data_IF_992873040747
#
_entry.id   IF_992873040747
#
_cell.length_a   1.000
_cell.length_b   1.000
_cell.length_c   1.000
_cell.angle_alpha   90.00
_cell.angle_beta   90.00
_cell.angle_gamma   90.00
#
_symmetry.space_group_name_H-M   'P 1'
#
loop_
_entity.id
_entity.type
_entity.pdbx_description
1 polymer ?
#
# COMPACT_ATOMS: atom_id res chain seq x y z
N UNK A 1 1.99 5.97 0.35
CA UNK A 1 2.07 6.90 -0.75
C UNK A 1 1.17 6.64 -1.55
N UNK A 2 1.00 5.46 -2.48
CA UNK A 2 -0.08 4.83 -3.43
C UNK A 2 -1.48 5.18 -3.19
N UNK A 3 -1.80 4.73 -1.88
CA UNK A 3 -3.02 4.85 -1.38
C UNK A 3 -3.63 6.21 -1.14
N UNK A 4 -2.46 7.15 -1.10
CA UNK A 4 -3.12 8.44 -0.37
C UNK A 4 -3.14 9.50 -1.73
N UNK A 5 -3.01 8.53 -2.95
CA UNK A 5 -2.33 9.12 -4.26
C UNK A 5 -4.22 8.93 -4.62
N UNK A 6 -4.36 7.85 -4.97
CA UNK A 6 -6.06 7.25 -5.17
C UNK A 6 -6.73 7.62 -4.43
N UNK A 7 -6.87 8.00 -2.99
CA UNK A 7 -7.74 8.77 -2.19
C UNK A 7 -8.05 10.66 -2.56
N UNK A 8 -6.96 11.37 -2.99
CA UNK A 8 -6.67 12.34 -3.60
C UNK A 8 -7.52 12.10 -5.04
N UNK A 9 -7.25 11.15 -5.73
CA UNK A 9 -7.62 10.94 -7.21
C UNK A 9 -9.27 11.00 -6.97
N UNK A 10 -10.08 10.28 -6.30
CA UNK A 10 -11.34 10.27 -5.84
C UNK A 10 -11.97 11.86 -5.32
N UNK A 11 -11.01 12.17 -4.90
CA UNK A 11 -11.47 13.58 -4.54
C UNK A 11 -11.94 14.41 -5.77
N UNK A 12 -10.80 14.85 -6.05
CA UNK A 12 -10.44 15.45 -7.82
C UNK A 12 -11.82 14.79 -8.62
N UNK A 13 -12.13 13.56 -8.64
CA UNK A 13 -13.10 12.80 -9.27
C UNK A 13 -14.23 13.67 -9.24
N UNK A 14 -14.84 13.47 -7.78
CA UNK A 14 -15.92 14.18 -7.68
C UNK A 14 -16.33 15.77 -7.86
N UNK A 15 -14.83 16.30 -7.68
CA UNK A 15 -15.02 17.91 -8.27
C UNK A 15 -15.30 17.67 -9.56
N UNK A 16 -14.82 16.74 -10.34
CA UNK A 16 -14.74 17.05 -11.78
C UNK A 16 -16.08 16.23 -12.41
N UNK A 17 -16.88 15.27 -11.88
CA UNK A 17 -18.63 15.18 -12.34
C UNK A 17 -19.03 16.39 -11.95
N UNK A 18 -18.63 17.36 -10.64
CA UNK A 18 -19.58 18.24 -10.29
C UNK A 18 -19.36 19.35 -11.11
N UNK A 19 -19.00 19.47 -12.49
CA UNK A 19 -18.93 20.17 -13.32
C UNK A 19 -17.41 21.19 -13.55
N UNK A 20 -16.61 21.01 -12.62
CA UNK A 20 -15.26 21.51 -12.23
C UNK A 20 -14.26 21.48 -13.53
N UNK A 21 -13.91 21.86 -14.62
CA UNK A 21 -12.97 21.64 -15.75
C UNK A 21 -11.80 21.97 -15.23
N UNK A 22 -11.50 22.56 -14.25
CA UNK A 22 -10.02 22.34 -13.82
C UNK A 22 -9.82 21.44 -13.10
N UNK A 23 -10.44 20.27 -12.56
CA UNK A 23 -10.27 19.27 -11.97
C UNK A 23 -10.25 18.33 -12.95
N UNK A 24 -10.46 17.92 -14.32
CA UNK A 24 -10.19 17.03 -15.29
C UNK A 24 -8.88 17.26 -15.25
N UNK A 25 -8.15 18.12 -15.52
CA UNK A 25 -6.56 18.17 -15.64
C UNK A 25 -5.96 17.55 -14.19
N UNK A 26 -6.36 17.82 -13.09
CA UNK A 26 -5.48 17.69 -12.03
C UNK A 26 -6.14 16.01 -11.91
N UNK A 27 -7.27 15.79 -12.08
CA UNK A 27 -7.63 14.25 -12.22
C UNK A 27 -6.72 13.69 -13.27
N UNK A 28 -6.46 13.97 -14.11
CA UNK A 28 -5.66 13.31 -15.15
C UNK A 28 -3.83 12.88 -14.19
N UNK A 29 -3.62 14.43 -13.74
CA UNK A 29 -2.35 14.39 -13.49
C UNK A 29 -1.98 13.54 -11.66
N UNK A 30 -3.29 13.50 -11.40
CA UNK A 30 -3.04 12.74 -10.30
C UNK A 30 -2.99 11.18 -10.67
N UNK A 31 -4.15 10.84 -11.41
CA UNK A 31 -3.90 9.50 -12.05
C UNK A 31 -2.73 9.05 -12.38
N UNK A 32 -2.02 9.56 -13.37
CA UNK A 32 -0.63 9.29 -13.79
C UNK A 32 0.71 9.44 -12.82
N UNK A 33 0.04 10.13 -11.64
CA UNK A 33 1.40 10.01 -10.32
C UNK A 33 0.82 8.56 -10.00
N UNK A 34 -0.26 8.30 -9.51
CA UNK A 34 -0.79 6.97 -9.18
C UNK A 34 -0.45 5.88 -9.67
N UNK A 35 0.12 5.59 -11.11
CA UNK A 35 0.92 4.81 -11.87
C UNK A 35 2.20 4.94 -11.66
N UNK A 36 2.93 6.13 -11.26
CA UNK A 36 4.57 5.79 -11.28
C UNK A 36 4.77 5.39 -9.94
N UNK A 37 3.18 5.51 -8.56
CA UNK A 37 3.36 5.27 -7.29
C UNK A 37 2.91 3.50 -7.15
N UNK A 38 2.06 3.21 -8.27
CA UNK A 38 2.00 2.06 -8.25
C UNK A 38 3.41 0.99 -8.67
N UNK A 39 3.79 2.00 -9.56
CA UNK A 39 5.11 1.55 -10.15
C UNK A 39 6.20 1.33 -9.12
N UNK A 40 6.61 2.21 -8.39
CA UNK A 40 7.57 2.12 -7.03
C UNK A 40 7.05 0.94 -5.84
N UNK A 41 5.94 1.01 -5.83
CA UNK A 41 4.93 0.00 -4.99
C UNK A 41 5.64 -1.24 -5.41
N UNK A 42 5.20 -1.93 -6.76
CA UNK A 42 5.76 -3.06 -7.09
C UNK A 42 7.15 -2.82 -7.16
N UNK A 43 8.36 -1.95 -6.88
CA UNK A 43 9.45 -2.56 -6.99
C UNK A 43 9.70 -2.41 -5.33
N UNK A 44 9.21 -2.21 -4.69
CA UNK A 44 9.68 -2.01 -3.04
C UNK A 44 8.69 -3.58 -2.91
N UNK A 45 7.49 -4.05 -3.42
CA UNK A 45 7.16 -5.58 -3.21
C UNK A 45 8.01 -6.36 -3.47
N UNK A 46 8.45 -6.22 -4.79
CA UNK A 46 10.08 -7.25 -5.40
C UNK A 46 10.96 -7.35 -4.52
N UNK A 47 11.06 -6.31 -4.07
CA UNK A 47 12.64 -6.34 -2.69
C UNK A 47 12.29 -7.04 -1.42
N UNK A 48 11.30 -6.82 -0.98
CA UNK A 48 10.63 -7.38 -0.06
C UNK A 48 10.74 -9.20 0.10
N UNK A 49 10.25 -8.89 -1.41
CA UNK A 49 9.88 -10.93 -1.50
C UNK A 49 11.56 -11.51 -1.73
N UNK A 50 11.76 -11.00 -2.66
CA UNK A 50 13.29 -11.75 -3.50
C UNK A 50 14.43 -11.70 -2.25
N UNK A 51 14.98 -9.93 -1.97
CA UNK A 51 16.31 -10.30 -1.12
C UNK A 51 15.35 -10.02 0.89
N UNK A 52 14.18 -9.78 0.75
CA UNK A 52 13.43 -9.71 1.97
C UNK A 52 13.16 -11.02 2.37
N UNK A 53 13.08 -12.09 1.49
CA UNK A 53 12.68 -13.17 1.77
C UNK A 53 10.96 -13.09 2.30
N UNK A 54 10.44 -12.01 2.53
CA UNK A 54 9.02 -12.01 2.48
C UNK A 54 8.09 -12.75 1.73
N UNK A 55 6.71 -13.03 1.75
CA UNK A 55 5.37 -13.64 0.65
C UNK A 55 5.47 -13.25 -0.28
N UNK A 56 5.69 -13.85 -1.52
CA UNK A 56 5.71 -14.10 -3.05
C UNK A 56 3.92 -12.89 -2.95
N UNK A 57 3.16 -13.40 -2.21
CA UNK A 57 1.92 -12.13 -2.27
C UNK A 57 1.32 -10.67 -2.53
N UNK A 58 2.44 -9.77 -1.88
CA UNK A 58 2.49 -8.35 -1.98
C UNK A 58 2.63 -8.02 -3.42
N UNK A 59 3.61 -8.91 -4.30
CA UNK A 59 4.38 -8.45 -5.29
C UNK A 59 3.03 -8.87 -5.97
N UNK A 60 2.24 -9.79 -5.83
CA UNK A 60 1.17 -10.11 -6.90
C UNK A 60 0.26 -9.14 -6.36
N UNK A 61 -0.38 -8.21 -5.97
CA UNK A 61 -1.20 -7.28 -5.06
C UNK A 61 -0.68 -5.60 -5.84
N UNK A 62 0.52 -5.94 -6.06
CA UNK A 62 1.38 -4.09 -6.06
C UNK A 62 1.39 -4.68 -8.19
N UNK A 63 1.26 -5.84 -8.30
CA UNK A 63 1.36 -6.14 -9.77
C UNK A 63 -0.47 -5.98 -10.67
N UNK A 64 -0.98 -6.34 -9.75
CA UNK A 64 -2.46 -6.12 -9.69
C UNK A 64 -2.94 -5.12 -9.98
N UNK A 65 -2.54 -3.53 -8.56
CA UNK A 65 -3.28 -2.51 -8.87
C UNK A 65 -2.24 -1.72 -9.85
N UNK A 66 -1.06 -1.82 -10.07
CA UNK A 66 -0.25 -1.24 -11.27
C UNK A 66 -1.12 -1.44 -12.74
N UNK A 67 -1.29 -2.66 -12.78
CA UNK A 67 -2.73 -2.97 -13.96
C UNK A 67 -3.53 -2.36 -14.20
N UNK A 68 -4.46 -2.68 -12.90
CA UNK A 68 -5.30 -1.70 -12.72
C UNK A 68 -5.54 -0.51 -13.08
N UNK A 69 -4.61 0.36 -12.34
CA UNK A 69 -4.45 2.05 -12.50
C UNK A 69 -3.70 2.21 -14.22
N UNK A 70 -3.02 1.18 -14.56
CA UNK A 70 -3.15 1.22 -16.61
C UNK A 70 -4.09 1.25 -16.91
N UNK A 71 -4.92 0.45 -16.54
CA UNK A 71 -6.39 0.36 -17.13
C UNK A 71 -7.32 0.99 -17.23
N UNK A 72 -7.60 2.23 -15.77
CA UNK A 72 -7.90 3.17 -15.36
C UNK A 72 -7.87 4.41 -16.49
N UNK A 73 -6.64 4.12 -16.50
CA UNK A 73 -6.13 5.79 -17.43
C UNK A 73 -6.89 5.19 -18.94
N UNK A 74 -6.68 4.08 -19.47
CA UNK A 74 -7.30 4.07 -20.95
C UNK A 74 -8.95 4.13 -20.66
N UNK A 75 -9.43 3.86 -19.67
CA UNK A 75 -10.93 3.91 -19.48
C UNK A 75 -11.77 5.45 -19.57
N UNK A 76 -10.07 6.30 -18.50
CA UNK A 76 -10.68 7.40 -18.49
C UNK A 76 -10.90 8.42 -20.05
N UNK A 77 -10.07 7.86 -20.80
CA UNK A 77 -9.67 8.49 -21.95
C UNK A 77 -10.46 7.85 -22.82
N UNK A 78 -11.41 6.83 -22.62
CA UNK A 78 -12.56 6.64 -23.47
C UNK A 78 -13.75 6.48 -22.95
N UNK A 79 -13.85 7.65 -21.46
CA UNK A 79 -15.27 8.08 -20.63
C UNK A 79 -16.02 6.94 -20.57
N UNK A 80 -15.62 5.84 -20.20
CA UNK A 80 -16.61 4.72 -20.11
C UNK A 80 -16.61 4.50 -18.46
N UNK A 81 -17.07 5.60 -17.73
CA UNK A 81 -17.84 5.72 -16.74
C UNK A 81 -18.23 4.36 -16.04
N UNK A 82 -18.69 3.94 -16.47
CA UNK A 82 -19.62 2.92 -16.14
C UNK A 82 -18.48 1.69 -15.88
N UNK A 83 -17.56 1.38 -16.25
CA UNK A 83 -16.33 0.85 -15.56
C UNK A 83 -15.43 1.36 -14.92
N UNK A 84 -14.49 2.55 -15.40
CA UNK A 84 -13.79 3.14 -14.63
C UNK A 84 -14.25 3.60 -12.94
N UNK A 85 -15.89 4.14 -12.71
CA UNK A 85 -15.76 4.89 -11.33
C UNK A 85 -15.34 3.59 -10.80
N UNK A 86 -16.35 1.63 -10.86
CA UNK A 86 -16.06 0.89 -9.95
C UNK A 86 -14.90 0.31 -9.71
N UNK A 87 -14.18 0.37 -11.27
CA UNK A 87 -12.53 0.07 -10.75
C UNK A 87 -11.57 0.74 -10.13
N UNK A 88 -12.08 1.86 -10.07
CA UNK A 88 -11.88 3.09 -9.29
C UNK A 88 -11.62 2.64 -7.96
N UNK A 89 -13.31 2.68 -7.29
CA UNK A 89 -13.28 2.52 -6.24
C UNK A 89 -12.54 1.08 -5.41
N UNK A 90 -12.64 -0.01 -6.93
CA UNK A 90 -11.87 -1.57 -6.08
C UNK A 90 -10.86 -1.19 -5.60
N UNK A 91 -9.80 -0.13 -6.89
CA UNK A 91 -8.53 0.22 -6.11
C UNK A 91 -8.51 0.93 -5.26
N UNK A 92 -8.93 1.90 -4.79
CA UNK A 92 -9.10 2.91 -3.20
C UNK A 92 -8.83 1.44 -1.76
N UNK A 93 -10.47 0.46 -2.34
CA UNK A 93 -10.15 -0.32 -1.13
C UNK A 93 -9.15 -1.47 -1.04
N UNK A 94 -8.59 -1.91 -2.66
CA UNK A 94 -7.52 -3.07 -2.27
C UNK A 94 -6.32 -1.99 -1.66
N UNK A 95 -6.32 -0.88 -2.20
CA UNK A 95 -5.00 -0.09 -2.12
C UNK A 95 -5.16 0.33 -0.26
N UNK A 96 -6.08 0.82 0.53
CA UNK A 96 -5.92 1.09 1.69
C UNK A 96 -5.79 -0.26 2.27
N UNK A 97 -6.64 -0.95 1.91
CA UNK A 97 -6.48 -2.72 3.02
C UNK A 97 -5.03 -3.21 2.75
N UNK A 98 -3.91 -3.13 1.55
CA UNK A 98 -2.45 -3.52 1.25
C UNK A 98 -1.93 -2.09 2.24
N UNK A 99 -2.20 -1.07 2.31
CA UNK A 99 -1.64 -0.10 2.87
C UNK A 99 -1.53 -0.27 4.80
N UNK A 100 -3.02 -0.77 5.00
CA UNK A 100 -3.02 -0.93 6.63
C UNK A 100 -2.28 -2.35 7.06
N UNK A 101 -2.44 -3.77 6.02
CA UNK A 101 -1.47 -4.21 6.20
C UNK A 101 0.22 -4.26 6.27
N UNK A 102 0.53 -3.23 5.23
CA UNK A 102 1.57 -3.03 5.02
C UNK A 102 2.56 -2.58 6.35
N UNK A 103 1.57 -1.54 7.01
CA UNK A 103 2.15 -0.41 8.16
C UNK A 103 1.67 -1.81 9.43
N UNK A 104 0.73 -2.39 10.10
CA UNK A 104 0.43 -3.33 10.60
C UNK A 104 1.83 -4.64 10.77
N UNK A 105 2.03 -4.80 9.12
CA UNK A 105 3.56 -5.53 9.46
C UNK A 105 4.68 -5.06 9.48
N UNK A 106 5.16 -3.75 9.78
CA UNK A 106 6.12 -3.17 10.20
C UNK A 106 6.51 -2.51 11.76
N UNK A 107 4.69 -2.50 11.92
CA UNK A 107 5.26 -2.49 13.37
C UNK A 107 5.15 -3.88 14.53
N UNK A 108 5.09 -5.11 13.89
CA UNK A 108 5.48 -6.13 14.73
C UNK A 108 7.19 -6.43 14.66
N UNK A 109 7.86 -5.69 13.89
CA UNK A 109 8.74 -5.85 13.87
C UNK A 109 10.14 -5.04 14.42
N UNK A 110 9.23 -3.89 15.52
CA UNK A 110 9.88 -2.73 16.78
C UNK A 110 9.45 -3.62 18.07
N UNK A 111 10.65 -4.06 18.45
CA UNK A 111 10.38 -5.02 20.06
C UNK A 111 10.00 -3.82 21.17
N UNK A 112 8.91 -4.06 21.46
CA UNK A 112 8.70 -3.13 23.07
C UNK A 112 9.50 -3.12 23.98
N UNK A 113 9.77 -2.48 24.69
CA UNK A 113 10.81 -2.38 26.06
C UNK A 113 10.56 -3.63 27.18
N UNK A 114 9.01 -3.83 26.85
CA UNK A 114 8.59 -5.26 27.57
C UNK A 114 9.62 -6.37 27.63
N UNK A 115 9.74 -6.77 26.60
CA UNK A 115 10.71 -7.67 25.88
C UNK A 115 12.10 -7.52 26.47
N UNK A 116 12.81 -6.46 26.56
CA UNK A 116 14.13 -6.22 26.95
C UNK A 116 14.31 -6.63 29.24
N UNK A 117 13.09 -6.81 29.92
CA UNK A 117 13.35 -6.78 31.25
C UNK A 117 12.21 -7.93 31.60
N UNK A 118 13.48 -8.81 31.44
CA UNK A 118 13.81 -10.25 32.89
C UNK A 118 14.73 -10.43 33.08
N UNK A 119 15.40 -10.31 33.94
CA UNK A 119 16.77 -9.88 34.10
C UNK A 119 16.26 -11.70 35.13
N UNK A 120 17.04 -12.72 34.32
CA UNK A 120 16.87 -14.24 34.75
C UNK A 120 18.36 -14.18 35.96
N UNK A 121 17.74 -14.19 37.23
CA UNK A 121 18.86 -13.89 38.49
C UNK A 121 19.31 -15.52 37.88
N UNK A 122 20.93 -15.44 38.33
CA UNK A 122 21.66 -16.68 38.35
C UNK A 122 21.35 -17.67 40.11
N UNK A 123 20.36 -18.21 40.24
CA UNK A 123 20.60 -18.69 41.43
C UNK A 123 21.52 -19.20 41.45
N UNK A 124 22.68 -19.23 42.57
CA UNK A 124 24.07 -19.78 42.80
C UNK A 124 23.93 -21.43 43.02
N UNK A 125 24.92 -21.60 42.03
CA UNK A 125 25.68 -22.92 42.18
C UNK A 125 26.21 -22.47 43.56
N UNK A 126 26.72 -23.68 44.51
CA UNK A 126 27.71 -23.85 45.45
C UNK A 126 27.66 -25.01 45.98
N UNK A 127 28.49 -26.33 45.63
CA UNK A 127 28.76 -27.64 46.38
C UNK A 127 28.84 -27.38 47.75
N UNK A 128 28.61 -28.39 48.67
CA UNK A 128 29.01 -28.67 49.70
C UNK A 128 29.29 -30.30 49.53
N UNK A 129 30.56 -30.41 49.97
CA UNK A 129 31.06 -32.08 50.16
C UNK A 129 30.45 -32.89 51.08
N UNK A 130 30.24 -34.21 50.83
CA UNK A 130 30.95 -35.28 52.09
C UNK A 130 30.52 -36.55 51.38
#
# INVERSE_FOLDING_TARGET
MHALAVLVQVVVAGSYLDGSGKAMVVHGSVGLSAVFLAVAQLIAAVLFWRPGRGGLWPTGVAALLLAANGLEVGLGYTRSLAIHVPLGVAIVVVSLAFAAWALNSASRLVPTESDAGTPTTPGASTGAAA
#
